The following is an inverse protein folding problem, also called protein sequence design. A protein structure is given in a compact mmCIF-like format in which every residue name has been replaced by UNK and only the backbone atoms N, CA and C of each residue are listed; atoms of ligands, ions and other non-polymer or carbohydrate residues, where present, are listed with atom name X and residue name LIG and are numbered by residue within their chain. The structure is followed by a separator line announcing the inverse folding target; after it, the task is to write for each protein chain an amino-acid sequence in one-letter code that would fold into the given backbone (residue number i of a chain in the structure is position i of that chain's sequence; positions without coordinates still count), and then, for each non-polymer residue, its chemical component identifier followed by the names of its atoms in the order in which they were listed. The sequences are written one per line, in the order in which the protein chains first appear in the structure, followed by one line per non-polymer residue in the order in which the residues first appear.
data_IF_273553564330
#
_entry.id   IF_273553564330
#
_cell.length_a   1.000
_cell.length_b   1.000
_cell.length_c   1.000
_cell.angle_alpha   90.00
_cell.angle_beta   90.00
_cell.angle_gamma   90.00
#
_symmetry.space_group_name_H-M   'P 1'
#
loop_
_entity.id
_entity.type
_entity.pdbx_description
1 polymer ?
#
# COMPACT_ATOMS: atom_id res chain seq x y z
N UNK A 1 9.63 0.72 1.10
CA UNK A 1 9.76 1.46 2.30
C UNK A 1 8.11 1.07 2.41
N UNK A 2 7.78 0.58 3.60
CA UNK A 2 6.75 0.61 4.31
C UNK A 2 6.51 1.96 5.26
N UNK A 3 5.05 2.63 4.56
CA UNK A 3 4.93 3.55 5.38
C UNK A 3 3.85 3.35 6.72
N UNK A 4 4.20 3.44 8.10
CA UNK A 4 3.20 3.32 8.67
C UNK A 4 2.44 4.48 8.54
N UNK A 5 1.25 4.16 9.07
CA UNK A 5 0.35 4.92 9.67
C UNK A 5 -0.07 5.34 10.87
N UNK A 6 0.73 4.87 11.84
CA UNK A 6 0.91 5.32 12.93
C UNK A 6 2.14 5.12 13.42
N UNK A 7 2.69 6.71 14.36
CA UNK A 7 4.08 6.83 15.07
C UNK A 7 4.71 5.94 15.49
N UNK A 8 3.38 4.60 16.65
CA UNK A 8 4.18 3.81 17.01
C UNK A 8 4.75 3.03 15.63
N UNK A 9 3.70 2.11 14.92
CA UNK A 9 4.33 1.55 13.58
C UNK A 9 5.67 2.38 13.33
N UNK A 10 6.01 3.44 12.66
CA UNK A 10 6.98 4.05 12.56
C UNK A 10 7.94 3.72 13.09
N UNK A 11 8.16 3.82 14.24
CA UNK A 11 9.66 2.97 15.09
C UNK A 11 9.46 1.70 15.08
N UNK A 12 8.32 0.93 15.30
CA UNK A 12 8.09 -0.27 15.08
C UNK A 12 9.08 -1.31 13.61
N UNK A 13 8.87 -0.31 12.51
CA UNK A 13 9.27 -0.39 10.96
C UNK A 13 10.71 -0.15 10.87
N UNK A 14 10.88 1.20 11.31
CA UNK A 14 12.64 1.57 11.69
C UNK A 14 13.12 0.14 11.92
N UNK A 15 12.53 -0.15 13.48
CA UNK A 15 13.39 -1.35 14.40
C UNK A 15 13.89 -2.40 13.01
N UNK A 16 12.96 -3.12 12.47
CA UNK A 16 12.26 -4.15 11.61
C UNK A 16 13.40 -4.45 10.36
N UNK A 17 13.57 -2.59 9.74
CA UNK A 17 14.85 -2.62 9.00
C UNK A 17 15.65 -2.18 9.32
N UNK A 18 16.32 -1.71 10.19
CA UNK A 18 17.51 -1.75 10.79
C UNK A 18 18.36 -2.88 11.38
N UNK A 19 17.05 -4.08 12.17
CA UNK A 19 17.36 -4.97 12.73
C UNK A 19 16.88 -6.66 11.91
N UNK A 20 16.82 -6.03 11.33
CA UNK A 20 15.91 -7.55 10.79
C UNK A 20 14.80 -8.28 12.00
N UNK A 21 15.01 -7.90 13.12
CA UNK A 21 13.93 -8.91 13.60
C UNK A 21 12.42 -8.38 13.90
N UNK A 22 11.81 -9.47 13.79
CA UNK A 22 10.03 -8.97 14.25
C UNK A 22 10.31 -8.20 15.71
N UNK A 23 9.97 -7.08 15.78
CA UNK A 23 9.46 -6.54 17.36
C UNK A 23 8.11 -6.78 17.98
N UNK A 24 9.24 -7.91 18.75
CA UNK A 24 8.28 -8.24 20.03
C UNK A 24 7.57 -7.72 20.70
N UNK A 25 6.32 -7.63 21.61
CA UNK A 25 6.00 -6.47 22.37
C UNK A 25 7.24 -6.36 24.05
N UNK A 26 8.14 -7.07 24.05
CA UNK A 26 8.57 -6.83 25.22
C UNK A 26 9.93 -5.63 24.85
N UNK A 27 10.42 -5.88 23.42
CA UNK A 27 11.07 -4.98 22.64
C UNK A 27 10.47 -3.33 22.71
N UNK A 28 9.52 -3.72 22.69
CA UNK A 28 8.71 -2.17 22.61
C UNK A 28 8.30 -1.64 23.77
N UNK A 29 8.19 -2.37 24.95
CA UNK A 29 8.15 -2.43 26.42
C UNK A 29 9.25 -2.01 27.10
N UNK A 30 10.44 -2.01 26.45
CA UNK A 30 12.17 -1.98 26.94
C UNK A 30 12.32 -0.20 25.79
N UNK A 31 11.71 0.11 25.21
CA UNK A 31 11.58 1.96 24.11
C UNK A 31 11.51 2.48 25.53
N UNK A 32 12.14 3.88 25.42
CA UNK A 32 11.98 4.64 26.54
C UNK A 32 10.85 5.79 25.86
N UNK A 33 9.97 5.37 26.75
CA UNK A 33 8.37 6.09 26.35
C UNK A 33 8.37 7.81 26.46
N UNK A 34 7.44 8.14 25.27
CA UNK A 34 7.07 9.55 25.58
C UNK A 34 6.92 9.95 26.91
N UNK A 35 7.23 10.84 27.69
CA UNK A 35 6.43 11.44 29.32
C UNK A 35 5.31 12.01 28.86
N UNK A 36 4.71 12.22 29.71
CA UNK A 36 3.55 12.66 29.70
C UNK A 36 3.79 14.27 29.15
N UNK A 37 4.92 15.25 29.63
CA UNK A 37 5.20 16.26 29.08
C UNK A 37 5.46 16.39 27.42
N UNK A 38 6.06 14.94 27.21
CA UNK A 38 6.50 15.19 25.61
C UNK A 38 5.16 14.89 25.35
N UNK A 39 4.44 14.27 25.45
CA UNK A 39 2.88 13.94 24.68
C UNK A 39 2.16 15.40 24.73
N UNK A 40 1.95 15.87 25.73
CA UNK A 40 1.14 17.49 25.82
C UNK A 40 2.22 18.32 24.64
N UNK A 41 3.69 18.02 24.32
CA UNK A 41 4.71 18.90 23.62
C UNK A 41 4.38 18.52 22.19
N UNK A 42 3.76 17.20 21.40
CA UNK A 42 3.44 16.85 20.48
C UNK A 42 2.57 17.52 19.94
N UNK A 43 3.04 18.41 18.70
CA UNK A 43 1.95 19.07 18.09
C UNK A 43 1.34 18.89 16.52
N UNK A 44 2.23 17.87 16.41
CA UNK A 44 1.92 17.16 14.70
C UNK A 44 3.18 16.35 14.20
N UNK A 45 2.55 16.11 12.86
CA UNK A 45 3.49 14.77 12.23
C UNK A 45 4.31 15.43 10.77
N UNK A 46 5.26 15.03 10.75
CA UNK A 46 5.70 15.44 9.16
C UNK A 46 6.46 14.76 8.44
N UNK A 47 5.88 14.96 7.03
CA UNK A 47 6.53 14.10 6.30
C UNK A 47 7.27 14.90 5.42
N UNK A 48 8.63 14.07 5.26
CA UNK A 48 9.78 14.34 4.35
C UNK A 48 10.16 14.27 3.03
N UNK A 49 10.38 14.69 2.14
CA UNK A 49 10.55 13.95 0.65
C UNK A 49 11.80 14.96 -0.20
N UNK A 50 12.70 14.00 -0.26
CA UNK A 50 14.06 14.50 -0.75
C UNK A 50 14.00 14.55 -2.12
N UNK A 51 14.48 15.50 -2.81
CA UNK A 51 14.03 16.02 -4.19
C UNK A 51 15.15 15.52 -4.77
N UNK A 52 16.42 14.96 -4.72
CA UNK A 52 17.51 15.32 -5.18
C UNK A 52 17.35 14.24 -6.59
N UNK A 53 16.17 13.58 -7.11
CA UNK A 53 16.14 13.02 -7.89
C UNK A 53 14.56 13.70 -8.68
N UNK A 54 14.03 14.11 -8.35
CA UNK A 54 12.60 14.49 -8.88
C UNK A 54 12.75 15.64 -9.88
N UNK A 55 12.65 15.44 -11.35
CA UNK A 55 13.03 16.36 -11.96
C UNK A 55 11.55 17.24 -12.51
N UNK A 56 10.79 16.96 -12.77
CA UNK A 56 9.22 17.08 -13.27
C UNK A 56 8.13 16.92 -12.55
N UNK A 57 7.16 17.67 -12.74
CA UNK A 57 6.26 17.39 -11.79
C UNK A 57 5.37 16.20 -11.62
N UNK A 58 5.20 15.80 -12.56
CA UNK A 58 4.77 14.45 -12.59
C UNK A 58 5.84 13.49 -11.79
N UNK A 59 7.18 13.57 -11.74
CA UNK A 59 7.69 12.46 -11.17
C UNK A 59 7.77 12.96 -9.34
N UNK A 60 7.11 14.01 -9.24
CA UNK A 60 6.66 14.90 -7.91
C UNK A 60 5.24 14.13 -7.18
N UNK A 61 4.61 14.50 -8.16
CA UNK A 61 3.10 13.78 -7.82
C UNK A 61 3.50 12.10 -7.61
N UNK A 62 4.28 11.82 -8.39
CA UNK A 62 4.24 9.75 -8.13
C UNK A 62 5.01 9.88 -7.29
N UNK A 63 5.73 10.70 -6.53
CA UNK A 63 6.89 10.27 -5.32
C UNK A 63 5.52 11.05 -3.69
N UNK A 64 4.72 11.91 -3.81
CA UNK A 64 3.77 12.61 -3.24
C UNK A 64 2.73 11.42 -3.24
N UNK A 65 1.88 11.46 -4.18
CA UNK A 65 0.60 10.23 -3.91
C UNK A 65 0.47 9.01 -4.51
N UNK A 66 -0.24 8.05 -3.79
CA UNK A 66 -1.05 8.16 -2.90
C UNK A 66 -0.09 8.73 -1.38
N UNK A 67 0.69 8.59 -0.53
CA UNK A 67 1.52 8.24 0.24
C UNK A 67 0.93 9.93 1.59
N UNK A 68 0.49 10.66 0.12
CA UNK A 68 0.33 12.04 1.32
C UNK A 68 -0.85 11.33 2.02
N UNK A 69 -2.00 11.03 1.38
CA UNK A 69 -3.30 10.35 2.19
C UNK A 69 -3.34 9.67 3.25
N UNK A 70 -1.82 9.31 3.40
CA UNK A 70 -1.55 8.54 5.14
C UNK A 70 -1.00 9.36 6.31
N UNK A 71 -0.42 10.41 5.92
CA UNK A 71 -0.10 11.72 6.95
C UNK A 71 -1.10 12.28 6.87
N UNK A 72 -2.35 12.48 5.91
CA UNK A 72 -3.38 13.37 6.32
C UNK A 72 -4.50 12.55 6.78
N UNK A 73 -4.66 11.36 6.88
CA UNK A 73 -5.19 10.45 7.83
C UNK A 73 -4.55 10.28 9.25
N UNK A 74 -3.15 10.56 8.81
CA UNK A 74 -2.93 10.47 10.54
C UNK A 74 -3.04 12.24 11.33
N UNK A 75 -3.07 12.69 10.55
CA UNK A 75 -2.84 14.26 10.89
C UNK A 75 -4.43 14.48 11.63
N UNK A 76 -5.16 13.78 11.03
CA UNK A 76 -6.92 14.39 10.97
C UNK A 76 -7.76 13.64 12.14
N UNK A 77 -7.06 11.90 11.49
CA UNK A 77 -8.06 11.32 12.53
C UNK A 77 -8.06 11.16 14.28
N UNK A 78 -8.83 11.02 14.54
CA UNK A 78 -8.84 11.11 16.31
C UNK A 78 -8.09 9.97 16.57
N UNK A 79 -7.80 9.66 17.95
CA UNK A 79 -7.12 8.18 18.19
C UNK A 79 -8.09 7.24 17.83
N UNK A 80 -7.35 5.85 17.41
CA UNK A 80 -8.33 4.69 17.19
C UNK A 80 -8.16 3.71 18.58
N UNK A 81 -9.57 3.28 18.71
CA UNK A 81 -9.99 1.95 19.45
C UNK A 81 -8.62 1.37 19.82
N UNK A 82 -8.26 0.54 19.06
CA UNK A 82 -6.73 -0.31 18.69
C UNK A 82 -5.67 0.14 19.31
N UNK A 83 -5.45 1.95 19.17
CA UNK A 83 -4.16 2.54 19.92
C UNK A 83 -4.60 2.56 21.44
N UNK A 84 -4.91 1.37 21.84
CA UNK A 84 -5.18 1.86 23.76
C UNK A 84 -3.61 1.73 24.57
N UNK A 85 -3.14 2.59 25.56
CA UNK A 85 -2.00 2.23 25.94
C UNK A 85 -1.71 1.10 26.48
N UNK A 86 -2.85 0.38 27.02
CA UNK A 86 -2.71 -1.41 27.38
C UNK A 86 -2.32 -2.16 26.52
N UNK A 87 -3.00 -1.82 25.04
CA UNK A 87 -3.48 -3.56 24.41
C UNK A 87 -3.44 -2.69 22.73
N UNK A 88 -2.15 -3.29 21.66
CA UNK A 88 -2.99 -3.33 20.92
C UNK A 88 -3.35 -4.10 19.55
N UNK A 89 -4.42 -3.82 19.16
CA UNK A 89 -5.09 -5.48 18.67
C UNK A 89 -4.67 -4.76 16.71
N UNK A 90 -3.99 -5.46 16.41
CA UNK A 90 -3.75 -6.16 14.79
C UNK A 90 -4.59 -6.34 14.41
N UNK A 91 -5.70 -7.07 14.45
CA UNK A 91 -6.62 -7.23 13.72
C UNK A 91 -7.75 -6.27 13.47
N UNK A 92 -8.05 -5.14 14.62
CA UNK A 92 -8.39 -4.17 14.04
C UNK A 92 -8.14 -3.03 13.46
N UNK A 93 -6.27 -3.19 13.71
CA UNK A 93 -5.24 -2.30 13.00
C UNK A 93 -5.55 -2.80 11.27
N UNK A 94 -5.62 -3.84 11.15
CA UNK A 94 -5.68 -4.71 9.35
C UNK A 94 -7.18 -4.03 8.87
N UNK A 95 -8.29 -4.29 9.66
CA UNK A 95 -9.21 -3.62 8.96
C UNK A 95 -9.57 -2.35 8.58
N UNK A 96 -9.20 -1.56 9.96
CA UNK A 96 -9.11 -0.41 9.60
C UNK A 96 -8.39 0.61 8.21
N UNK A 97 -6.97 -0.02 8.25
CA UNK A 97 -6.03 -0.09 7.42
C UNK A 97 -6.36 -0.44 5.85
N UNK A 98 -7.22 -1.76 5.81
CA UNK A 98 -7.67 -2.19 4.56
C UNK A 98 -8.77 -1.02 3.99
N UNK A 99 -10.27 -0.36 5.37
CA UNK A 99 -10.94 0.00 5.02
C UNK A 99 -10.55 1.63 4.29
N UNK A 100 -9.48 2.15 4.93
CA UNK A 100 -8.53 3.26 4.53
C UNK A 100 -7.90 3.42 3.02
N UNK A 101 -7.30 1.92 2.98
CA UNK A 101 -6.97 2.24 1.59
C UNK A 101 -8.02 1.54 0.30
N UNK A 102 -9.05 1.16 0.70
CA UNK A 102 -10.11 1.04 -0.61
C UNK A 102 -10.83 2.55 -0.30
N UNK A 103 -10.69 3.47 0.71
CA UNK A 103 -11.69 4.70 0.74
C UNK A 103 -10.20 5.38 -0.75
N UNK A 104 -8.74 5.34 -0.28
CA UNK A 104 -8.20 5.92 -1.08
C UNK A 104 -8.59 5.92 -2.48
N UNK A 105 -8.48 4.97 -2.66
CA UNK A 105 -8.62 4.65 -4.07
C UNK A 105 -9.57 4.39 -5.21
N UNK A 106 -11.29 4.29 -3.97
CA UNK A 106 -12.54 4.28 -4.53
C UNK A 106 -12.97 6.19 -4.69
N UNK A 107 -12.46 6.86 -3.63
CA UNK A 107 -12.63 7.97 -3.22
C UNK A 107 -12.05 8.98 -3.62
N UNK A 108 -10.70 8.87 -3.06
CA UNK A 108 -9.96 10.06 -3.22
C UNK A 108 -8.83 10.39 -4.29
N UNK A 109 -8.31 9.37 -4.60
CA UNK A 109 -8.22 8.90 -6.10
C UNK A 109 -8.58 9.28 -7.50
N UNK A 110 -9.92 8.79 -7.72
CA UNK A 110 -10.53 9.66 -8.73
C UNK A 110 -10.83 11.23 -8.65
N UNK A 111 -10.90 11.53 -7.27
CA UNK A 111 -11.04 13.11 -7.41
C UNK A 111 -9.74 14.01 -7.71
N UNK A 112 -8.74 13.48 -7.70
CA UNK A 112 -7.51 14.21 -7.83
C UNK A 112 -6.86 13.66 -9.56
N UNK A 113 -7.62 12.49 -9.78
CA UNK A 113 -7.05 11.58 -11.04
C UNK A 113 -6.57 12.74 -12.36
N UNK A 114 -7.39 13.83 -12.64
CA UNK A 114 -7.37 14.95 -13.82
C UNK A 114 -6.29 15.62 -13.54
N UNK A 115 -5.99 15.67 -12.30
CA UNK A 115 -4.91 17.15 -12.52
C UNK A 115 -3.20 16.09 -11.73
N UNK A 116 -3.43 14.87 -11.12
CA UNK A 116 -1.86 14.33 -10.13
C UNK A 116 -1.77 13.09 -10.92
N UNK A 117 -0.70 12.82 -11.36
CA UNK A 117 0.07 11.65 -11.99
C UNK A 117 0.25 10.75 -10.86
N UNK A 118 -0.34 10.75 -9.96
CA UNK A 118 -0.31 9.56 -8.64
C UNK A 118 0.23 8.03 -8.70
N UNK A 119 1.44 7.76 -8.48
CA UNK A 119 1.84 6.39 -7.98
C UNK A 119 0.90 5.14 -8.10
N UNK A 120 0.46 4.28 -9.49
CA UNK A 120 -0.05 3.07 -9.51
C UNK A 120 1.01 1.74 -8.90
N UNK A 121 0.22 0.72 -8.09
CA UNK A 121 0.85 -0.09 -7.25
C UNK A 121 1.00 -1.07 -8.62
N UNK A 122 2.05 -1.86 -8.56
CA UNK A 122 2.88 -3.00 -9.16
C UNK A 122 1.54 -4.02 -8.38
N UNK A 123 1.46 -4.85 -9.20
CA UNK A 123 0.52 -6.71 -9.12
C UNK A 123 2.11 -7.67 -8.56
N UNK A 124 2.03 -8.25 -7.25
CA UNK A 124 2.33 -9.45 -7.08
C UNK A 124 1.65 -10.58 -7.86
N UNK A 125 2.32 -11.57 -8.27
CA UNK A 125 1.95 -12.79 -8.96
C UNK A 125 2.60 -13.43 -8.35
N UNK A 126 1.66 -14.81 -7.84
CA UNK A 126 2.01 -16.24 -7.14
C UNK A 126 1.66 -17.48 -7.72
N UNK A 127 1.67 -18.37 -8.22
CA UNK A 127 1.52 -20.05 -8.13
C UNK A 127 1.19 -21.14 -6.86
N UNK A 128 0.10 -21.21 -7.50
CA UNK A 128 0.32 -22.29 -5.92
C UNK A 128 -0.96 -23.35 -7.01
N UNK A 129 -0.72 -24.56 -6.75
CA UNK A 129 -1.38 -25.58 -7.93
C UNK A 129 -1.95 -25.25 -9.13
N UNK A 130 -1.60 -25.14 -9.55
CA UNK A 130 -1.76 -24.58 -11.17
C UNK A 130 -2.62 -23.21 -11.13
N UNK A 131 -2.98 -22.54 -9.96
CA UNK A 131 -3.51 -21.55 -10.04
C UNK A 131 -3.14 -19.96 -9.49
N UNK A 132 -2.65 -19.42 -10.39
CA UNK A 132 -2.34 -17.78 -10.08
C UNK A 132 -3.19 -17.26 -9.39
N UNK A 133 -2.40 -16.77 -8.02
CA UNK A 133 -2.57 -15.72 -7.11
C UNK A 133 -2.45 -14.14 -7.68
N UNK A 134 -2.98 -13.06 -7.52
CA UNK A 134 -2.49 -12.13 -7.91
C UNK A 134 -2.69 -11.00 -6.18
N UNK A 135 -2.23 -9.97 -6.02
CA UNK A 135 -2.43 -9.19 -5.20
C UNK A 135 -1.71 -8.04 -5.41
N UNK A 136 -1.93 -7.01 -5.13
CA UNK A 136 -1.64 -5.46 -5.20
C UNK A 136 -1.60 -4.71 -3.70
N UNK A 137 -0.69 -3.58 -3.40
CA UNK A 137 -0.38 -2.84 -2.44
C UNK A 137 -1.52 -2.02 -1.91
N UNK A 138 -2.87 -1.50 -2.95
CA UNK A 138 -4.05 -1.25 -2.48
C UNK A 138 -5.20 -2.02 -3.30
N UNK A 139 -5.82 -2.65 -1.87
CA UNK A 139 -6.38 -3.67 -2.11
C UNK A 139 -8.32 -3.12 -2.90
N UNK A 140 -8.39 -1.95 -2.99
CA UNK A 140 -9.07 -1.50 -4.08
C UNK A 140 -9.20 -1.91 -5.52
N UNK A 141 -8.32 -1.50 -5.90
CA UNK A 141 -7.39 -1.76 -6.71
C UNK A 141 -8.02 -2.66 -7.77
N UNK A 142 -8.56 -2.88 -8.95
CA UNK A 142 -9.35 -4.03 -9.96
C UNK A 142 -7.89 -4.58 -10.54
N UNK A 143 -7.24 -5.50 -10.39
CA UNK A 143 -6.76 -6.55 -11.56
C UNK A 143 -6.80 -6.76 -12.91
N UNK A 144 -6.46 -6.41 -14.10
CA UNK A 144 -6.72 -7.09 -14.97
C UNK A 144 -5.91 -7.93 -15.67
N UNK A 145 -5.55 -9.12 -16.43
CA UNK A 145 -5.09 -9.52 -17.20
C UNK A 145 -4.83 -10.45 -18.52
N UNK A 146 -3.54 -10.41 -18.49
CA UNK A 146 -4.26 -11.65 -20.14
C UNK A 146 -3.29 -12.96 -20.04
N UNK A 147 -3.27 -13.98 -20.78
CA UNK A 147 -2.60 -15.39 -20.77
C UNK A 147 -1.44 -15.42 -21.47
N UNK A 148 -1.68 -14.52 -23.09
CA UNK A 148 -0.90 -14.51 -24.09
C UNK A 148 -0.16 -13.66 -24.34
N UNK A 149 0.48 -13.00 -22.93
CA UNK A 149 1.31 -12.04 -23.11
C UNK A 149 1.57 -10.47 -23.52
N UNK A 150 -0.02 -10.31 -24.34
CA UNK A 150 -0.25 -8.66 -24.65
C UNK A 150 -0.81 -8.09 -23.61
N UNK A 151 -0.55 -6.73 -23.39
CA UNK A 151 -0.78 -5.84 -22.66
C UNK A 151 -2.17 -5.78 -22.28
N UNK A 152 -2.85 -5.82 -20.90
CA UNK A 152 -4.40 -5.78 -20.12
C UNK A 152 -4.40 -4.39 -20.82
N UNK A 153 -5.68 -4.27 -20.78
CA UNK A 153 -6.61 -2.88 -20.61
C UNK A 153 -7.97 -2.96 -19.79
N UNK A 154 -8.73 -2.08 -19.65
CA UNK A 154 -10.22 -2.05 -19.65
C UNK A 154 -11.18 -2.72 -19.87
N UNK A 155 -11.10 -3.62 -20.96
CA UNK A 155 -11.39 -4.33 -21.58
C UNK A 155 -11.35 -5.93 -21.62
N UNK A 156 -10.06 -6.09 -20.69
CA UNK A 156 -9.36 -7.23 -20.45
C UNK A 156 -10.01 -7.83 -19.10
N UNK A 157 -10.19 -9.68 -19.10
CA UNK A 157 -10.57 -9.78 -17.81
C UNK A 157 -10.13 -9.77 -16.47
N UNK A 158 -11.12 -8.97 -15.61
CA UNK A 158 -10.45 -8.61 -14.03
C UNK A 158 -10.12 -10.23 -13.11
N UNK A 159 -8.95 -10.23 -12.63
CA UNK A 159 -8.81 -11.32 -11.55
C UNK A 159 -9.15 -11.45 -10.39
N UNK A 160 -10.16 -12.32 -9.94
CA UNK A 160 -10.84 -12.48 -8.72
C UNK A 160 -9.68 -12.56 -7.96
N UNK A 161 -9.39 -12.12 -7.17
CA UNK A 161 -8.28 -12.12 -5.93
C UNK A 161 -8.31 -13.23 -4.74
N UNK A 162 -9.97 -13.70 -4.85
CA UNK A 162 -9.74 -14.75 -3.87
C UNK A 162 -9.79 -16.23 -4.39
N UNK A 163 -10.37 -16.50 -5.96
CA UNK A 163 -10.33 -17.73 -6.60
C UNK A 163 -9.02 -18.03 -7.48
N UNK A 164 -8.70 -16.68 -7.96
CA UNK A 164 -7.53 -16.66 -8.79
C UNK A 164 -7.84 -17.13 -9.86
N UNK A 165 -6.60 -17.47 -11.01
CA UNK A 165 -7.07 -18.27 -12.34
C UNK A 165 -6.34 -19.87 -11.84
N UNK A 166 -6.56 -20.55 -13.49
CA UNK A 166 -6.22 -21.68 -13.68
C UNK A 166 -5.28 -21.43 -14.84
N UNK A 167 -4.19 -21.40 -14.40
CA UNK A 167 -3.12 -21.89 -15.81
C UNK A 167 -2.44 -23.08 -15.83
N UNK A 168 -1.85 -22.98 -17.79
CA UNK A 168 -1.46 -24.20 -17.61
C UNK A 168 -0.11 -23.61 -18.84
N UNK A 169 1.00 -24.64 -18.51
CA UNK A 169 2.01 -24.79 -19.37
C UNK A 169 1.51 -24.11 -20.95
N UNK A 170 2.95 -23.18 -21.41
CA UNK A 170 2.54 -22.04 -22.35
C UNK A 170 2.02 -20.85 -21.97
N UNK A 171 1.20 -20.64 -20.97
CA UNK A 171 0.50 -19.48 -20.69
C UNK A 171 1.81 -18.19 -20.48
N UNK A 172 1.60 -17.14 -21.25
CA UNK A 172 2.56 -16.09 -20.48
C UNK A 172 1.09 -14.56 -20.19
N UNK A 173 1.51 -14.84 -18.59
CA UNK A 173 0.69 -13.60 -18.32
C UNK A 173 1.48 -12.74 -18.16
N UNK A 174 0.77 -11.54 -18.37
CA UNK A 174 1.17 -10.08 -17.85
C UNK A 174 -0.33 -9.76 -17.18
N UNK A 175 0.24 -8.77 -15.99
CA UNK A 175 -1.21 -8.24 -14.91
C UNK A 175 -0.84 -7.26 -14.95
N UNK A 176 -1.49 -6.28 -14.47
CA UNK A 176 -1.72 -4.72 -14.29
C UNK A 176 -2.64 -4.25 -12.97
N UNK A 177 -2.80 -3.31 -12.15
CA UNK A 177 -3.95 -3.01 -11.74
C UNK A 177 -4.01 -0.91 -12.89
N UNK A 178 -5.45 -0.73 -12.71
CA UNK A 178 -5.47 -0.18 -13.82
C UNK A 178 -6.94 0.88 -12.97
N UNK A 179 -6.51 2.08 -13.34
CA UNK A 179 -7.36 2.96 -12.91
C UNK A 179 -8.28 3.27 -13.45
N UNK A 180 -9.50 4.32 -13.51
CA UNK A 180 -11.03 4.13 -13.74
C UNK A 180 -10.09 4.77 -15.53
N UNK A 181 -9.50 5.61 -15.54
CA UNK A 181 -9.05 5.78 -17.01
C UNK A 181 -7.96 5.02 -17.47
N UNK A 182 -7.77 3.88 -17.52
CA UNK A 182 -6.95 2.58 -18.08
C UNK A 182 -5.56 3.33 -18.00
N UNK A 183 -4.85 3.96 -17.12
CA UNK A 183 -3.28 4.36 -16.73
C UNK A 183 -3.03 3.43 -16.05
N UNK A 184 -1.94 2.78 -16.19
CA UNK A 184 -1.40 1.72 -15.40
C UNK A 184 0.21 2.15 -14.51
N UNK A 185 0.35 1.10 -13.26
CA UNK A 185 1.51 1.10 -12.89
C UNK A 185 2.78 0.22 -14.04
N UNK A 186 3.80 -0.50 -13.27
CA UNK A 186 4.39 -1.60 -13.96
C UNK A 186 3.67 -2.77 -14.17
N UNK A 187 4.00 -2.93 -15.25
CA UNK A 187 3.31 -4.59 -15.63
C UNK A 187 3.64 -5.54 -14.85
N UNK A 188 3.74 -6.94 -14.22
CA UNK A 188 4.07 -7.80 -13.85
C UNK A 188 4.08 -8.96 -14.82
N UNK A 189 5.11 -9.82 -15.16
CA UNK A 189 4.34 -10.61 -16.15
C UNK A 189 5.45 -11.80 -15.81
N UNK A 190 4.81 -13.34 -16.10
CA UNK A 190 5.06 -14.21 -15.80
C UNK A 190 4.88 -15.34 -16.68
N UNK A 191 5.83 -16.27 -16.95
CA UNK A 191 6.01 -17.07 -18.37
C UNK A 191 5.80 -18.50 -17.41
N UNK A 192 4.73 -19.26 -18.14
CA UNK A 192 4.35 -20.58 -17.38
C UNK A 192 4.95 -22.39 -17.57
N UNK A 193 6.15 -22.64 -17.82
CA UNK A 193 6.83 -24.01 -17.10
C UNK A 193 5.98 -25.12 -17.80
#
# INVERSE_FOLDING_TARGET
HSYSLFPEDYFANIHTYYSGKKLDKTYIDKLTRITEKGRANFKGIKGGLFAETILTDEALDYMVFPRFFVLAERAWSPRRSYESEETYDQGLFDQDYVAFLNRVVQVELPVIQDRIQFRLPRVGLKIENSILRANVEYPGYPIYYTTDGSQPTLSSPKLDKKKGIKVKSGDKITAVALDAKGRSGLMSQLDID
#
